data_IF_949334333552
#
_entry.id   IF_949334333552
#
_cell.length_a   1.000
_cell.length_b   1.000
_cell.length_c   1.000
_cell.angle_alpha   90.00
_cell.angle_beta   90.00
_cell.angle_gamma   90.00
#
_symmetry.space_group_name_H-M   'P 1'
#
loop_
_entity.id
_entity.type
_entity.pdbx_description
1 polymer ?
#
# COMPACT_ATOMS: atom_id res chain seq x y z
N UNK A 1 -10.79 14.81 8.96
CA UNK A 1 -9.49 13.16 9.76
C UNK A 1 -9.57 12.43 8.55
N UNK A 2 -8.67 12.11 8.47
CA UNK A 2 -8.06 10.85 7.64
C UNK A 2 -7.30 9.92 8.24
N UNK A 3 -7.15 8.59 7.84
CA UNK A 3 -6.21 7.65 8.66
C UNK A 3 -5.15 6.84 7.56
N UNK A 4 -4.15 6.97 8.13
CA UNK A 4 -3.04 6.19 6.87
C UNK A 4 -3.39 4.52 7.35
N UNK A 5 -2.66 3.91 6.16
CA UNK A 5 -3.14 2.48 6.07
C UNK A 5 -2.16 1.71 7.59
N UNK A 6 -0.64 2.44 8.02
CA UNK A 6 -0.10 1.66 8.69
C UNK A 6 -1.04 1.83 10.11
N UNK A 7 -2.00 3.16 10.23
CA UNK A 7 -2.40 3.34 11.64
C UNK A 7 -3.76 2.29 11.58
N UNK A 8 -4.66 1.73 10.39
CA UNK A 8 -6.02 1.18 10.90
C UNK A 8 -4.85 -0.30 10.47
N UNK A 9 -3.66 -0.87 10.19
CA UNK A 9 -3.58 -1.76 10.72
C UNK A 9 -3.22 -2.47 11.77
N UNK A 10 -2.65 -1.15 12.75
CA UNK A 10 -1.85 -1.36 13.70
C UNK A 10 -3.05 -1.33 15.02
N UNK A 11 -4.74 -0.45 14.60
CA UNK A 11 -5.52 -0.97 15.64
C UNK A 11 -6.14 -2.18 15.46
N UNK A 12 -5.91 -2.55 13.86
CA UNK A 12 -6.57 -3.79 13.88
C UNK A 12 -5.84 -4.76 14.06
N UNK A 13 -4.80 -4.97 14.35
CA UNK A 13 -3.95 -6.15 14.54
C UNK A 13 -3.96 -7.18 13.54
N UNK A 14 -3.61 -7.02 12.44
CA UNK A 14 -3.45 -8.21 11.54
C UNK A 14 -3.44 -7.70 10.14
N UNK A 15 -3.43 -8.07 9.12
CA UNK A 15 -3.28 -8.17 7.84
C UNK A 15 -4.61 -7.78 6.91
N UNK A 16 -4.03 -6.86 5.71
CA UNK A 16 -5.60 -6.74 4.99
C UNK A 16 -6.31 -8.32 4.80
N UNK A 17 -7.48 -8.24 4.55
CA UNK A 17 -7.91 -9.78 3.33
C UNK A 17 -7.58 -9.37 2.38
N UNK A 18 -7.75 -10.19 1.36
CA UNK A 18 -7.97 -10.19 -0.37
C UNK A 18 -8.61 -8.82 -0.72
N UNK A 19 -10.11 -9.13 -0.20
CA UNK A 19 -10.73 -7.88 -0.91
C UNK A 19 -10.48 -6.63 -0.52
N UNK A 20 -9.97 -6.39 0.96
CA UNK A 20 -9.35 -5.04 1.31
C UNK A 20 -7.69 -4.54 0.50
N UNK A 21 -6.98 -5.57 0.19
CA UNK A 21 -6.32 -5.19 -1.10
C UNK A 21 -6.99 -4.80 -2.26
N UNK A 22 -7.72 -5.80 -2.88
CA UNK A 22 -8.51 -5.12 -3.83
C UNK A 22 -9.04 -4.14 -4.15
N UNK A 23 -9.77 -3.74 -2.72
CA UNK A 23 -10.55 -2.13 -2.34
C UNK A 23 -9.13 -1.03 -2.84
N UNK A 24 -8.12 -1.67 -1.55
CA UNK A 24 -7.11 -0.59 -1.64
C UNK A 24 -6.68 -0.14 -3.12
N UNK A 25 -6.09 -1.30 -4.01
CA UNK A 25 -5.63 -1.44 -4.89
C UNK A 25 -6.66 -0.24 -6.51
N UNK A 26 -7.71 -0.46 -6.02
CA UNK A 26 -8.48 0.19 -7.00
C UNK A 26 -8.71 1.43 -6.77
N UNK A 27 -8.99 1.89 -5.14
CA UNK A 27 -9.21 3.03 -4.96
C UNK A 27 -7.33 3.87 -5.65
N UNK A 28 -6.40 3.46 -4.86
CA UNK A 28 -5.25 4.06 -5.47
C UNK A 28 -4.93 4.58 -6.30
N UNK A 29 -5.07 3.25 -6.97
CA UNK A 29 -5.17 3.91 -8.85
C UNK A 29 -5.80 4.66 -9.35
N UNK A 30 -7.44 4.86 -8.91
CA UNK A 30 -8.19 6.10 -9.52
C UNK A 30 -7.25 7.47 -9.11
N UNK A 31 -7.15 7.58 -7.64
CA UNK A 31 -6.81 8.90 -7.15
C UNK A 31 -5.25 8.74 -7.77
N UNK A 32 -4.39 7.98 -8.27
CA UNK A 32 -3.04 8.19 -9.25
C UNK A 32 -3.40 8.64 -10.41
N UNK A 33 -4.18 7.85 -11.09
CA UNK A 33 -4.81 8.40 -12.23
C UNK A 33 -5.39 9.95 -12.55
N UNK A 34 -6.29 10.41 -11.49
CA UNK A 34 -6.38 11.77 -11.14
C UNK A 34 -5.34 12.45 -11.01
N UNK A 35 -4.32 11.72 -10.01
CA UNK A 35 -3.34 13.21 -10.05
C UNK A 35 -2.19 13.29 -11.40
N UNK A 36 -1.96 12.33 -12.13
CA UNK A 36 -1.62 12.54 -13.35
C UNK A 36 -2.06 12.96 -14.20
N UNK A 37 -3.41 13.22 -13.97
CA UNK A 37 -4.33 14.36 -15.12
C UNK A 37 -4.23 15.91 -14.65
N UNK A 38 -4.03 15.89 -13.40
CA UNK A 38 -3.80 17.40 -12.73
C UNK A 38 -2.78 17.87 -12.73
N UNK A 39 -1.45 17.18 -11.92
CA UNK A 39 -0.63 18.07 -11.65
C UNK A 39 0.63 16.95 -11.87
N UNK A 40 1.22 16.56 -12.49
CA UNK A 40 2.47 15.52 -12.33
C UNK A 40 3.54 15.77 -11.83
N UNK A 41 3.57 17.34 -11.48
CA UNK A 41 4.77 17.82 -10.85
C UNK A 41 4.89 17.71 -9.19
N UNK A 42 3.86 17.46 -8.86
CA UNK A 42 3.63 16.98 -7.84
C UNK A 42 4.05 15.29 -7.39
N UNK A 43 3.98 14.82 -8.28
CA UNK A 43 4.39 13.30 -8.68
C UNK A 43 5.47 12.68 -7.77
N UNK A 44 5.88 13.26 -6.62
CA UNK A 44 7.64 13.19 -6.26
C UNK A 44 7.65 12.20 -4.82
N UNK A 45 6.54 11.58 -4.69
CA UNK A 45 6.70 10.96 -3.50
C UNK A 45 6.51 9.66 -3.38
N UNK A 46 6.84 8.91 -2.54
CA UNK A 46 6.82 7.33 -2.79
C UNK A 46 6.03 6.43 -1.84
N UNK A 47 4.68 5.79 -2.12
CA UNK A 47 3.84 5.54 -1.28
C UNK A 47 3.97 3.90 -0.74
N UNK A 48 3.84 4.46 0.75
CA UNK A 48 3.82 3.51 1.75
C UNK A 48 2.78 3.28 2.71
N UNK A 49 2.46 2.50 3.82
CA UNK A 49 1.96 2.57 4.50
C UNK A 49 1.40 3.64 5.62
N UNK A 50 2.34 4.46 5.39
CA UNK A 50 2.42 5.82 6.26
C UNK A 50 1.97 7.17 5.00
N UNK A 51 1.85 6.85 4.05
CA UNK A 51 1.84 7.86 3.14
C UNK A 51 0.31 7.36 2.60
N UNK A 52 0.38 6.74 2.29
CA UNK A 52 -1.64 5.96 2.32
C UNK A 52 -2.53 6.28 2.62
N UNK A 53 -3.29 7.50 2.56
CA UNK A 53 -4.40 7.83 3.48
C UNK A 53 -5.86 7.59 2.71
N UNK A 54 -6.31 6.72 3.83
CA UNK A 54 -7.87 6.40 3.97
C UNK A 54 -8.31 7.37 4.41
N UNK A 55 -9.54 7.75 3.31
CA UNK A 55 -10.25 8.90 3.69
C UNK A 55 -11.76 8.35 4.23
N UNK A 56 -12.52 9.00 4.68
CA UNK A 56 -14.04 8.78 5.11
C UNK A 56 -15.03 8.50 4.40
N UNK A 57 -14.58 9.35 3.08
CA UNK A 57 -15.33 9.28 1.77
C UNK A 57 -15.43 7.68 0.97
N UNK A 58 -14.37 6.88 1.24
CA UNK A 58 -13.97 6.06 0.61
C UNK A 58 -12.90 5.74 -0.31
N UNK A 59 -12.85 7.35 -0.30
CA UNK A 59 -11.11 7.18 -1.55
C UNK A 59 -10.04 7.44 -0.91
N UNK A 60 -9.01 7.19 -1.71
CA UNK A 60 -7.55 7.29 -1.22
C UNK A 60 -6.93 8.59 -1.41
N UNK A 61 -6.16 9.64 -0.56
CA UNK A 61 -5.31 9.85 -0.96
C UNK A 61 -3.90 10.01 -0.67
N UNK A 62 -2.77 10.70 -0.56
CA UNK A 62 -1.16 10.64 -0.61
C UNK A 62 -0.65 11.94 0.06
N UNK A 63 0.10 11.39 0.73
CA UNK A 63 0.98 12.57 1.39
C UNK A 63 2.04 12.35 1.95
N UNK A 64 3.56 12.83 1.95
CA UNK A 64 4.60 13.04 1.80
C UNK A 64 5.17 13.61 3.22
N UNK A 65 4.10 14.31 4.11
CA UNK A 65 4.20 14.94 5.52
C UNK A 65 4.56 13.67 6.58
N UNK A 66 5.41 13.73 7.64
CA UNK A 66 5.99 12.75 8.63
C UNK A 66 6.32 11.32 7.81
N UNK A 67 6.83 11.26 6.82
CA UNK A 67 7.03 9.79 6.57
C UNK A 67 8.84 9.79 6.47
N UNK A 68 9.59 9.22 7.35
CA UNK A 68 10.81 9.51 7.56
C UNK A 68 11.62 8.45 6.25
N UNK A 69 12.82 8.79 6.21
CA UNK A 69 13.58 7.96 4.89
C UNK A 69 13.87 6.81 5.17
N UNK A 70 14.35 6.47 6.65
CA UNK A 70 14.40 4.61 6.85
C UNK A 70 12.74 4.12 6.74
N UNK A 71 11.63 5.06 6.64
CA UNK A 71 10.39 4.18 6.37
C UNK A 71 10.20 4.19 5.11
N UNK A 72 10.69 4.89 4.39
CA UNK A 72 10.31 4.92 2.79
C UNK A 72 11.52 4.14 1.92
N UNK A 73 12.67 3.75 2.51
CA UNK A 73 13.61 2.38 1.37
C UNK A 73 12.88 1.46 1.34
N UNK A 74 12.19 0.73 2.09
CA UNK A 74 11.73 -0.57 1.64
C UNK A 74 10.36 -0.59 0.59
N UNK A 75 10.13 0.88 -0.14
CA UNK A 75 8.55 0.98 -0.83
C UNK A 75 9.50 1.60 -1.97
N UNK A 76 10.26 2.11 -1.83
CA UNK A 76 11.17 2.75 -3.07
C UNK A 76 11.56 2.10 -3.97
N UNK A 77 11.35 2.22 -5.39
CA UNK A 77 11.64 1.57 -6.73
C UNK A 77 13.38 1.38 -6.53
N UNK A 78 14.02 0.07 -7.13
CA UNK A 78 15.01 -0.01 -7.07
C UNK A 78 15.73 1.12 -7.79
N UNK A 79 15.64 1.64 -9.44
CA UNK A 79 16.03 2.79 -9.71
C UNK A 79 16.28 4.03 -9.03
N UNK A 80 15.20 4.39 -8.35
CA UNK A 80 15.19 5.40 -7.41
C UNK A 80 16.01 5.25 -6.28
N UNK A 81 16.30 3.98 -6.32
CA UNK A 81 17.39 3.68 -5.14
C UNK A 81 18.71 4.19 -5.43
N UNK A 82 19.27 3.66 -7.06
CA UNK A 82 20.34 3.34 -7.65
C UNK A 82 20.54 5.16 -8.10
N UNK A 83 19.88 5.81 -7.60
CA UNK A 83 19.84 7.93 -7.82
C UNK A 83 19.84 7.94 -9.44
N UNK A 84 18.50 6.95 -10.12
CA UNK A 84 18.38 7.05 -11.47
C UNK A 84 17.34 7.99 -11.26
N UNK A 85 17.54 9.39 -12.52
CA UNK A 85 16.92 10.81 -12.37
C UNK A 85 15.58 10.40 -13.14
N UNK A 86 14.60 10.11 -12.49
CA UNK A 86 13.06 10.13 -13.20
C UNK A 86 13.01 11.48 -14.17
N UNK A 87 12.46 11.14 -15.52
CA UNK A 87 12.97 12.30 -16.68
C UNK A 87 11.32 12.28 -17.08
N UNK A 88 10.70 10.99 -17.19
CA UNK A 88 9.45 10.71 -17.94
C UNK A 88 8.12 10.77 -17.09
N UNK A 89 6.50 11.14 -17.69
CA UNK A 89 5.63 10.39 -16.69
C UNK A 89 5.43 9.15 -16.34
N UNK A 90 5.90 8.25 -17.51
CA UNK A 90 6.23 7.23 -17.71
C UNK A 90 7.30 6.54 -16.41
N UNK A 91 8.58 7.19 -16.58
CA UNK A 91 9.53 6.21 -15.32
C UNK A 91 8.53 6.78 -13.89
N UNK A 92 7.80 7.96 -13.71
CA UNK A 92 7.01 8.36 -12.31
C UNK A 92 5.73 7.11 -12.30
N UNK A 93 5.26 6.88 -12.86
CA UNK A 93 4.14 5.66 -13.56
C UNK A 93 4.46 4.45 -12.45
N UNK A 94 6.13 4.34 -13.19
CA UNK A 94 6.47 2.71 -12.92
C UNK A 94 7.03 3.13 -11.29
N UNK A 95 7.25 3.79 -10.95
CA UNK A 95 8.09 4.21 -9.59
C UNK A 95 6.74 4.18 -8.84
N UNK A 96 5.91 4.62 -8.87
CA UNK A 96 4.18 4.75 -8.47
C UNK A 96 3.94 3.26 -8.45
N UNK A 97 3.91 2.57 -9.51
CA UNK A 97 3.24 1.42 -9.02
C UNK A 97 3.98 0.31 -8.55
N UNK A 98 5.64 0.33 -8.16
CA UNK A 98 6.13 -0.25 -7.91
C UNK A 98 6.20 -0.13 -6.00
N UNK A 99 6.44 0.79 -5.66
CA UNK A 99 5.72 1.53 -4.27
C UNK A 99 4.49 1.55 -3.63
N UNK A 100 3.50 1.44 -4.40
CA UNK A 100 2.05 0.80 -4.28
C UNK A 100 1.83 -0.59 -3.85
N UNK A 101 2.31 -1.06 -4.78
CA UNK A 101 2.87 -2.37 -5.08
C UNK A 101 3.40 -3.52 -3.49
N UNK A 102 4.43 -2.52 -3.54
CA UNK A 102 5.08 -2.88 -1.95
C UNK A 102 4.36 -2.88 -0.77
N UNK A 103 3.89 -1.14 -0.58
CA UNK A 103 2.75 -1.22 0.25
C UNK A 103 1.75 -2.10 0.38
N UNK A 104 0.79 -2.39 -0.64
CA UNK A 104 -0.36 -3.85 -0.95
C UNK A 104 0.41 -5.37 -0.19
N UNK A 105 1.94 -5.03 -0.57
CA UNK A 105 2.46 -6.62 0.23
C UNK A 105 2.33 -6.65 1.65
N UNK A 106 3.19 -5.52 1.80
CA UNK A 106 3.09 -5.31 3.16
C UNK A 106 2.36 -5.37 4.34
N UNK A 107 0.61 -4.58 3.77
CA UNK A 107 -0.57 -4.56 4.13
C UNK A 107 -1.16 -6.44 4.23
N UNK A 108 -0.67 -6.86 3.28
CA UNK A 108 -1.07 -8.91 3.17
C UNK A 108 -0.51 -9.10 4.24
N UNK A 109 1.07 -8.98 4.62
CA UNK A 109 1.52 -9.64 5.31
C UNK A 109 2.03 -9.31 6.91
N UNK A 110 1.25 -8.03 7.18
CA UNK A 110 1.36 -7.23 8.33
C UNK A 110 0.84 -8.74 9.58
N UNK A 111 1.62 -8.28 10.28
CA UNK A 111 1.82 -8.81 12.10
C UNK A 111 1.05 -11.10 11.56
N UNK A 112 1.91 -11.40 9.85
CA UNK A 112 1.95 -12.97 9.78
C UNK A 112 3.06 -13.20 10.08
N UNK A 113 2.94 -14.49 11.26
CA UNK A 113 3.98 -15.28 11.99
C UNK A 113 4.99 -15.55 10.65
N UNK A 114 6.14 -15.60 10.80
CA UNK A 114 6.92 -15.62 9.86
C UNK A 114 6.74 -17.27 9.42
N UNK A 115 6.15 -18.31 10.46
CA UNK A 115 5.95 -19.55 10.05
C UNK A 115 5.02 -20.00 9.42
N UNK A 116 3.87 -18.99 8.78
CA UNK A 116 2.49 -18.60 8.27
C UNK A 116 2.97 -18.09 6.89
N UNK A 117 2.68 -18.60 5.46
CA UNK A 117 2.31 -17.64 4.31
C UNK A 117 0.96 -16.68 4.40
N UNK A 118 1.63 -15.75 3.49
CA UNK A 118 0.43 -14.77 3.05
C UNK A 118 -0.64 -15.31 2.43
N UNK A 119 -1.69 -15.07 2.88
CA UNK A 119 -3.07 -15.71 2.19
C UNK A 119 -3.70 -14.62 1.10
N UNK A 120 -2.90 -15.06 -0.20
CA UNK A 120 -3.96 -14.15 -1.40
C UNK A 120 -3.75 -14.72 -2.40
N UNK A 121 -5.12 -14.79 -2.77
CA UNK A 121 -5.30 -15.60 -4.07
C UNK A 121 -3.85 -15.40 -5.36
N UNK A 122 -4.15 -16.70 -6.22
CA UNK A 122 -2.61 -16.25 -7.26
C UNK A 122 -2.87 -15.26 -8.15
N UNK A 123 -4.13 -14.93 -8.37
CA UNK A 123 -4.45 -13.70 -9.09
C UNK A 123 -3.85 -12.40 -8.49
N UNK A 124 -4.36 -12.13 -7.55
CA UNK A 124 -3.83 -10.89 -6.90
C UNK A 124 -2.42 -10.72 -6.71
N UNK A 125 -1.97 -12.06 -6.05
CA UNK A 125 0.00 -11.99 -6.42
C UNK A 125 0.05 -11.56 -7.14
N UNK A 126 0.16 -12.85 -8.60
CA UNK A 126 0.71 -12.11 -9.10
C UNK A 126 0.53 -11.02 -10.08
N UNK A 127 -0.60 -10.17 -10.10
CA UNK A 127 -0.74 -8.80 -10.27
C UNK A 127 0.27 -8.10 -9.28
N UNK A 128 0.07 -7.92 -7.78
CA UNK A 128 1.15 -7.57 -6.79
C UNK A 128 2.81 -7.87 -7.58
N UNK A 129 3.17 -8.95 -7.66
CA UNK A 129 4.24 -9.58 -8.03
C UNK A 129 4.65 -8.22 -9.75
N UNK A 130 3.72 -8.19 -10.36
CA UNK A 130 3.91 -7.66 -11.66
C UNK A 130 3.87 -5.87 -11.65
N UNK A 131 3.33 -5.50 -10.78
CA UNK A 131 3.25 -4.05 -10.18
C UNK A 131 4.76 -4.14 -9.63
N UNK A 132 5.30 -4.77 -8.75
CA UNK A 132 6.52 -4.86 -8.24
C UNK A 132 7.90 -5.35 -8.89
N UNK A 133 8.07 -5.59 -10.47
CA UNK A 133 8.82 -5.82 -10.62
C UNK A 133 10.04 -5.35 -10.84
N UNK A 134 11.71 -5.62 -10.86
CA UNK A 134 12.68 -4.87 -10.71
C UNK A 134 12.82 -4.07 -11.92
N UNK A 135 12.98 -4.83 -13.17
CA UNK A 135 12.42 -4.27 -14.18
C UNK A 135 11.20 -3.30 -14.88
N UNK A 136 12.12 -2.07 -14.95
CA UNK A 136 11.08 -1.03 -14.55
C UNK A 136 10.36 -1.08 -16.25
N UNK A 137 10.53 -1.59 -17.07
CA UNK A 137 9.72 -1.18 -18.57
C UNK A 137 9.28 -2.80 -18.62
N UNK A 138 8.95 -3.59 -17.61
CA UNK A 138 8.18 -5.17 -17.64
C UNK A 138 6.92 -4.90 -16.36
N UNK A 139 7.34 -3.67 -15.42
CA UNK A 139 6.48 -3.16 -14.65
C UNK A 139 5.49 -2.93 -15.00
N UNK A 140 4.00 -3.56 -14.72
CA UNK A 140 2.69 -2.96 -14.94
C UNK A 140 2.57 -2.01 -14.83
N UNK A 141 1.63 -1.07 -16.25
CA UNK A 141 0.80 0.26 -15.96
C UNK A 141 -0.17 0.61 -15.52
N UNK A 142 -0.24 1.94 -14.70
CA UNK A 142 -1.44 2.13 -14.28
C UNK A 142 -2.68 1.74 -14.92
N UNK A 143 -2.74 2.13 -16.11
CA UNK A 143 -3.67 1.65 -17.19
C UNK A 143 -4.48 0.23 -16.98
N UNK A 144 -3.11 -0.79 -17.17
CA UNK A 144 -3.55 -2.41 -16.85
C UNK A 144 -3.84 -2.29 -15.11
N UNK A 145 -3.75 -2.09 -14.47
CA UNK A 145 -4.07 -2.05 -13.01
C UNK A 145 -5.59 -1.71 -12.77
N UNK A 146 -6.10 -0.62 -13.32
CA UNK A 146 -6.88 -0.24 -13.58
C UNK A 146 -8.15 -1.10 -14.19
N UNK A 147 -7.68 -1.80 -15.48
CA UNK A 147 -8.84 -2.55 -15.84
C UNK A 147 -8.69 -3.96 -15.15
N UNK A 148 -7.57 -4.51 -14.76
CA UNK A 148 -7.71 -5.73 -13.96
C UNK A 148 -8.68 -5.45 -12.63
N UNK A 149 -8.38 -3.90 -11.88
CA UNK A 149 -9.55 -3.81 -11.04
C UNK A 149 -10.55 -3.83 -11.41
N UNK A 150 -10.84 -3.49 -12.38
CA UNK A 150 -12.46 -2.97 -12.85
C UNK A 150 -13.02 -4.38 -13.36
N UNK A 151 -12.24 -5.31 -13.48
CA UNK A 151 -12.85 -7.02 -14.65
C UNK A 151 -12.96 -7.59 -12.85
N UNK A 152 -12.19 -6.97 -11.78
CA UNK A 152 -12.13 -8.04 -10.78
C UNK A 152 -13.52 -7.31 -9.86
N UNK A 153 -14.09 -6.25 -9.34
CA UNK A 153 -15.32 -5.51 -9.47
C UNK A 153 -16.39 -6.44 -10.01
N UNK A 154 -16.21 -6.26 -11.43
CA UNK A 154 -17.53 -6.36 -12.10
C UNK A 154 -17.66 -7.93 -12.06
N UNK A 155 -16.79 -8.67 -11.36
CA UNK A 155 -16.94 -10.03 -11.63
C UNK A 155 -17.48 -11.07 -10.00
N UNK A 156 -16.92 -9.63 -9.62
CA UNK A 156 -16.89 -10.01 -7.46
C UNK A 156 -18.52 -9.83 -7.30
N UNK A 157 -19.03 -10.81 -6.47
CA UNK A 157 -20.27 -10.28 -5.75
C UNK A 157 -20.08 -9.58 -4.88
N UNK A 158 -18.90 -9.46 -4.13
CA UNK A 158 -18.09 -8.15 -3.19
C UNK A 158 -18.61 -6.94 -3.22
N UNK A 159 -18.31 -6.15 -1.66
CA UNK A 159 -18.80 -4.55 -1.89
C UNK A 159 -18.31 -4.27 -2.39
N UNK A 160 -19.05 -2.81 -2.97
CA UNK A 160 -17.82 -1.41 -3.74
C UNK A 160 -16.64 -1.18 -3.01
N UNK A 161 -15.42 -0.99 -3.20
CA UNK A 161 -13.97 -0.63 -3.27
C UNK A 161 -14.27 0.45 -1.89
N UNK A 162 -14.86 1.60 -2.18
CA UNK A 162 -15.20 2.45 -1.25
C UNK A 162 -16.04 1.72 0.43
N UNK A 163 -16.42 1.04 0.26
CA UNK A 163 -16.96 0.63 1.19
C UNK A 163 -15.97 -0.33 2.23
N UNK A 164 -15.03 -0.98 1.51
CA UNK A 164 -13.78 -1.63 2.70
C UNK A 164 -12.92 -0.04 3.30
N UNK A 165 -12.79 0.85 2.51
CA UNK A 165 -11.88 1.69 3.01
C UNK A 165 -12.65 2.67 4.20
N UNK A 166 -14.12 2.74 3.79
CA UNK A 166 -14.39 3.30 4.89
C UNK A 166 -14.69 2.34 6.07
N UNK A 167 -14.84 1.00 5.75
CA UNK A 167 -14.87 0.09 7.26
C UNK A 167 -13.29 0.05 8.46
N UNK A 168 -12.40 0.26 7.07
CA UNK A 168 -11.02 0.65 7.89
C UNK A 168 -11.27 1.65 8.68
N UNK A 169 -11.43 3.34 7.99
CA UNK A 169 -11.52 4.04 8.72
C UNK A 169 -12.31 3.89 9.89
N UNK A 170 -13.39 3.73 10.13
CA UNK A 170 -13.88 3.67 11.08
C UNK A 170 -13.80 2.51 11.87
N UNK A 171 -13.25 1.26 11.68
CA UNK A 171 -12.23 0.94 12.49
C UNK A 171 -11.74 1.46 13.54
N UNK A 172 -10.71 2.40 13.09
CA UNK A 172 -10.04 3.21 13.79
C UNK A 172 -10.42 4.55 14.79
N UNK A 173 -11.49 5.08 13.65
CA UNK A 173 -12.56 6.27 14.34
C UNK A 173 -13.19 5.46 15.90
N UNK A 174 -13.76 4.37 15.67
CA UNK A 174 -14.79 3.59 16.65
C UNK A 174 -13.73 3.51 18.02
N UNK A 175 -12.45 3.39 17.46
CA UNK A 175 -11.46 3.08 18.93
C UNK A 175 -10.98 4.33 19.44
N UNK A 176 -11.20 5.25 19.08
CA UNK A 176 -10.82 6.49 18.93
C UNK A 176 -12.05 6.55 20.54
N UNK A 177 -13.17 6.99 19.77
CA UNK A 177 -14.53 6.99 20.98
C UNK A 177 -14.32 6.74 22.01
N UNK A 178 -13.61 4.75 21.90
CA UNK A 178 -14.26 3.67 23.09
C UNK A 178 -13.03 4.47 24.01
N UNK A 179 -11.43 4.98 23.43
CA UNK A 179 -10.96 5.77 24.05
C UNK A 179 -11.20 6.81 24.75
N UNK A 180 -11.85 7.90 24.36
CA UNK A 180 -12.02 9.25 24.82
C UNK A 180 -12.86 8.53 26.18
N UNK A 181 -13.58 7.44 26.89
CA UNK A 181 -13.97 7.35 27.45
C UNK A 181 -13.36 6.71 28.48
N UNK A 182 -12.01 5.85 28.50
CA UNK A 182 -10.89 5.17 29.09
C UNK A 182 -9.91 6.00 30.13
N UNK A 183 -9.46 7.23 29.25
CA UNK A 183 -8.08 8.43 29.35
C UNK A 183 -7.97 9.16 31.03
N UNK A 184 -7.79 7.94 31.74
CA UNK A 184 -7.12 8.23 32.79
C UNK A 184 -6.12 6.75 32.92
N UNK A 185 -4.77 7.21 32.70
CA UNK A 185 -3.68 6.59 32.92
C UNK A 185 -3.45 5.36 31.97
N UNK A 186 -2.37 5.33 31.55
CA UNK A 186 -1.19 4.67 31.14
C UNK A 186 -0.28 5.23 29.79
N UNK A 187 1.33 5.13 30.57
CA UNK A 187 2.71 5.43 29.41
C UNK A 187 2.68 4.52 27.92
N UNK A 188 3.08 5.13 27.32
CA UNK A 188 3.96 4.73 25.93
C UNK A 188 5.05 3.26 26.55
N UNK A 189 5.06 2.60 25.62
CA UNK A 189 6.03 1.55 25.51
C UNK A 189 6.41 1.65 23.70
N UNK A 190 7.95 1.47 23.60
CA UNK A 190 8.47 1.59 22.33
C UNK A 190 8.44 0.41 21.07
N UNK A 191 7.98 0.56 20.34
CA UNK A 191 7.58 0.17 18.69
C UNK A 191 8.65 -1.00 18.77
N UNK A 192 8.51 -2.35 18.38
CA UNK A 192 9.52 -2.92 18.18
C UNK A 192 10.05 -2.76 16.48
N UNK A 193 11.47 -2.82 16.06
CA UNK A 193 11.79 -2.05 14.65
C UNK A 193 11.31 -3.01 13.86
N UNK A 194 10.54 -2.75 12.88
CA UNK A 194 9.93 -3.64 11.62
C UNK A 194 10.52 -3.58 10.42
N UNK A 195 11.85 -3.42 10.52
CA UNK A 195 12.94 -3.64 8.80
C UNK A 195 13.22 -4.80 8.51
N UNK A 196 12.76 -6.35 8.99
CA UNK A 196 13.77 -7.64 8.08
C UNK A 196 13.18 -8.21 7.27
N UNK A 197 11.61 -8.04 6.83
CA UNK A 197 10.85 -9.13 5.98
C UNK A 197 10.72 -8.26 4.40
N UNK A 198 10.90 -7.15 4.14
CA UNK A 198 10.80 -6.46 3.07
C UNK A 198 11.92 -6.78 1.96
N UNK A 199 13.50 -6.97 3.21
CA UNK A 199 14.59 -7.30 2.54
C UNK A 199 14.61 -8.94 2.01
N UNK A 200 13.31 -9.40 2.92
CA UNK A 200 13.16 -10.88 2.04
C UNK A 200 12.54 -11.43 1.06
N UNK A 201 11.81 -10.27 0.95
CA UNK A 201 10.94 -10.40 -0.62
C UNK A 201 12.08 -10.08 -1.82
N UNK A 202 12.93 -9.23 -1.74
CA UNK A 202 14.17 -8.46 -2.60
C UNK A 202 14.89 -10.04 -2.32
N UNK A 203 15.17 -10.83 -1.86
CA UNK A 203 16.88 -11.21 -1.28
C UNK A 203 16.08 -12.86 -1.85
N UNK A 204 14.67 -13.28 -1.90
CA UNK A 204 13.80 -14.39 -2.19
C UNK A 204 13.73 -14.70 -3.83
N UNK A 205 13.75 -13.52 -4.52
CA UNK A 205 14.02 -13.45 -6.12
C UNK A 205 15.12 -13.63 -6.62
N UNK A 206 16.37 -13.65 -5.85
CA UNK A 206 17.80 -13.51 -6.26
C UNK A 206 18.19 -15.37 -6.06
N UNK A 207 17.48 -16.09 -5.00
CA UNK A 207 17.78 -17.58 -4.96
C UNK A 207 16.83 -18.16 -5.96
N UNK A 208 16.47 -17.84 -6.75
CA UNK A 208 15.39 -18.94 -8.01
C UNK A 208 16.10 -18.21 -9.16
N UNK A 209 17.06 -17.97 -9.42
CA UNK A 209 17.73 -17.72 -10.31
C UNK A 209 19.12 -18.09 -10.51
N UNK A 210 19.76 -19.60 -9.83
CA UNK A 210 20.97 -20.25 -9.90
C UNK A 210 20.34 -21.46 -10.06
#
# INVERSE_FOLDING_TARGET
MHVSLAEALEVRGGPLQEEEVWAVLSQSAESLQELFHKDPAAMGFIISPWSLLLMPSGNISFTDEYVTQQDLRAFTAPEVLEGVTLTSVSDIEKMHMYSLGMTLFWGADYEIPQSQPMKLGEHLNSLLLNMCDDVTVSRMSLRTVLDICSKHIRNSSCDPPFSYIRKLVRLVMGSLSQLDGLLTDRETQPLPSRSFLIILYSDMEICDKE
#
